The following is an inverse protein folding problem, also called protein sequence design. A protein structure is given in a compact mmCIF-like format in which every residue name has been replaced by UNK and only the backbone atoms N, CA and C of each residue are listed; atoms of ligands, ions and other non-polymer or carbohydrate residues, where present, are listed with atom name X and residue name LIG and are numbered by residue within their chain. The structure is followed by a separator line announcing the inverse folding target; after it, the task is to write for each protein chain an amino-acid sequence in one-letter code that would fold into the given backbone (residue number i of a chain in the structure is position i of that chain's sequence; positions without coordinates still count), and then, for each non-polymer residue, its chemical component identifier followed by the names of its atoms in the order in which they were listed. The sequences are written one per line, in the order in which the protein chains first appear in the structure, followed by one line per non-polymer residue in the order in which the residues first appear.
data_IF_688884265817
#
_entry.id   IF_688884265817
#
_cell.length_a   1.000
_cell.length_b   1.000
_cell.length_c   1.000
_cell.angle_alpha   90.00
_cell.angle_beta   90.00
_cell.angle_gamma   90.00
#
_symmetry.space_group_name_H-M   'P 1'
#
loop_
_entity.id
_entity.type
_entity.pdbx_description
1 polymer ?
#
# COMPACT_ATOMS: atom_id res chain seq x y z
N UNK A 1 -13.47 43.04 -21.61
CA UNK A 1 -14.69 44.07 -21.94
C UNK A 1 -15.17 44.48 -20.21
N UNK A 2 -14.52 45.74 -19.38
CA UNK A 2 -15.17 46.49 -18.36
C UNK A 2 -16.65 46.74 -18.65
N UNK A 3 -17.54 47.25 -17.39
CA UNK A 3 -17.55 48.84 -17.80
C UNK A 3 -16.86 48.97 -15.63
N UNK A 4 -16.02 50.06 -15.68
CA UNK A 4 -15.94 51.71 -15.59
C UNK A 4 -17.86 52.16 -15.24
N UNK A 5 -18.24 52.35 -14.24
CA UNK A 5 -18.91 53.87 -13.77
C UNK A 5 -18.36 54.36 -12.08
N UNK A 6 -17.55 55.47 -12.88
CA UNK A 6 -17.26 56.68 -11.76
C UNK A 6 -17.91 57.64 -11.33
N UNK A 7 -18.59 57.29 -9.92
CA UNK A 7 -19.28 58.41 -9.55
C UNK A 7 -18.55 59.24 -7.96
N UNK A 8 -17.78 60.01 -8.08
CA UNK A 8 -17.28 60.72 -6.64
C UNK A 8 -18.64 62.12 -6.14
N UNK A 9 -18.78 61.75 -4.75
CA UNK A 9 -19.44 62.44 -4.20
C UNK A 9 -18.71 62.65 -2.80
N UNK A 10 -18.62 63.91 -2.81
CA UNK A 10 -17.45 64.49 -1.60
C UNK A 10 -18.50 65.01 -0.81
N UNK A 11 -18.35 64.65 0.68
CA UNK A 11 -19.41 65.47 1.54
C UNK A 11 -18.65 65.36 2.87
N UNK A 12 -18.56 66.64 2.84
CA UNK A 12 -17.68 66.77 4.74
C UNK A 12 -18.50 67.08 5.30
N UNK A 13 -18.52 66.01 6.77
CA UNK A 13 -19.40 66.10 7.83
C UNK A 13 -18.35 66.24 9.04
N UNK A 14 -18.07 67.53 9.46
CA UNK A 14 -17.83 67.79 10.98
C UNK A 14 -17.26 66.33 12.08
N UNK A 15 -16.09 66.49 12.33
CA UNK A 15 -15.06 66.26 13.80
C UNK A 15 -16.15 66.44 14.78
N UNK A 16 -17.04 65.41 15.28
CA UNK A 16 -17.35 65.14 16.78
C UNK A 16 -16.77 64.46 17.34
N UNK A 17 -15.93 64.76 17.98
CA UNK A 17 -15.33 64.30 19.30
C UNK A 17 -16.15 63.47 20.39
N UNK A 18 -16.20 62.23 20.54
CA UNK A 18 -17.46 61.90 21.34
C UNK A 18 -16.23 61.19 22.43
N UNK A 19 -16.02 61.90 23.30
CA UNK A 19 -15.70 61.28 24.79
C UNK A 19 -16.32 60.31 24.93
N UNK A 20 -15.55 59.30 24.67
CA UNK A 20 -16.31 57.88 25.30
C UNK A 20 -15.65 58.28 26.95
N UNK A 21 -17.10 57.63 27.22
CA UNK A 21 -17.15 57.49 28.70
C UNK A 21 -15.62 56.77 29.44
N UNK A 22 -15.28 57.28 30.14
CA UNK A 22 -14.17 56.57 30.81
C UNK A 22 -14.69 54.95 31.54
N UNK A 23 -13.95 54.18 31.08
CA UNK A 23 -14.91 52.76 31.90
C UNK A 23 -14.53 52.94 33.40
N UNK A 24 -15.82 52.82 34.29
CA UNK A 24 -15.54 52.75 35.51
C UNK A 24 -14.78 51.67 35.98
N UNK A 25 -13.32 52.11 36.95
CA UNK A 25 -12.17 51.19 37.34
C UNK A 25 -12.77 50.03 37.93
N UNK A 26 -13.25 48.93 37.36
CA UNK A 26 -13.32 47.56 38.39
C UNK A 26 -12.41 47.70 39.48
N UNK A 27 -13.23 47.07 40.13
CA UNK A 27 -12.17 46.98 41.59
C UNK A 27 -11.35 45.42 41.27
N UNK A 28 -10.03 45.76 41.82
CA UNK A 28 -9.38 44.31 41.55
C UNK A 28 -9.46 43.80 42.30
N UNK A 29 -10.21 43.11 42.86
CA UNK A 29 -10.81 41.93 43.50
C UNK A 29 -11.48 41.17 42.96
N UNK A 30 -12.55 41.97 41.33
CA UNK A 30 -13.44 41.48 40.33
C UNK A 30 -12.50 40.63 39.26
N UNK A 31 -11.27 41.60 38.83
CA UNK A 31 -10.40 41.23 37.75
C UNK A 31 -9.42 39.59 38.23
N UNK A 32 -8.91 39.34 39.46
CA UNK A 32 -8.56 38.51 39.77
C UNK A 32 -9.10 37.40 39.84
N UNK A 33 -10.39 37.14 40.26
CA UNK A 33 -11.22 35.84 40.44
C UNK A 33 -11.74 35.54 39.07
N UNK A 34 -11.40 36.90 37.95
CA UNK A 34 -11.85 36.21 36.80
C UNK A 34 -10.76 35.57 35.84
N UNK A 35 -9.55 35.97 36.05
CA UNK A 35 -8.29 35.47 36.43
C UNK A 35 -8.12 34.32 36.52
N UNK A 36 -8.13 33.45 37.78
CA UNK A 36 -8.15 32.46 38.31
C UNK A 36 -9.34 31.54 38.01
N UNK A 37 -10.47 32.33 37.38
CA UNK A 37 -11.13 31.14 36.75
C UNK A 37 -11.25 30.86 35.27
N UNK A 38 -10.22 31.89 34.66
CA UNK A 38 -9.93 31.76 33.41
C UNK A 38 -8.28 29.83 33.28
N UNK A 39 -7.69 30.38 34.45
CA UNK A 39 -6.68 29.13 34.41
C UNK A 39 -7.33 28.17 35.33
N UNK A 40 -8.42 28.06 35.79
CA UNK A 40 -9.37 26.95 36.16
C UNK A 40 -9.97 26.06 34.85
N UNK A 41 -10.82 26.97 34.41
CA UNK A 41 -11.24 26.30 33.06
C UNK A 41 -10.26 25.66 32.03
N UNK A 42 -9.43 26.32 31.70
CA UNK A 42 -7.97 25.93 31.10
C UNK A 42 -7.56 24.89 31.61
N UNK A 43 -7.01 24.29 32.82
CA UNK A 43 -6.69 23.13 33.31
C UNK A 43 -7.80 21.74 33.31
N UNK A 44 -9.42 22.34 33.25
CA UNK A 44 -10.44 21.61 33.12
C UNK A 44 -10.45 20.94 31.37
N UNK A 45 -9.81 21.62 30.65
CA UNK A 45 -9.85 21.50 29.37
C UNK A 45 -8.70 20.74 28.72
N UNK A 46 -7.33 20.96 29.59
CA UNK A 46 -6.78 20.10 29.54
C UNK A 46 -6.62 18.45 30.10
N UNK A 47 -7.17 18.61 30.99
CA UNK A 47 -7.73 16.72 31.75
C UNK A 47 -8.53 16.92 31.05
N UNK A 48 -9.67 16.92 30.44
CA UNK A 48 -10.53 16.49 29.04
C UNK A 48 -9.94 16.48 27.97
N UNK A 49 -9.06 17.09 27.55
CA UNK A 49 -7.97 16.57 26.40
C UNK A 49 -7.57 15.21 26.62
N UNK A 50 -6.92 15.17 27.89
CA UNK A 50 -6.23 14.11 28.27
C UNK A 50 -7.09 12.50 28.19
N UNK A 51 -8.24 13.09 28.62
CA UNK A 51 -9.42 11.73 28.96
C UNK A 51 -9.54 11.23 27.63
N UNK A 52 -9.85 12.43 26.66
CA UNK A 52 -10.54 12.12 25.60
C UNK A 52 -9.33 11.59 24.33
N UNK A 53 -7.79 11.69 25.01
CA UNK A 53 -6.71 10.96 24.42
C UNK A 53 -6.79 9.38 24.67
N UNK A 54 -6.14 9.35 26.05
CA UNK A 54 -6.58 8.36 26.65
C UNK A 54 -8.02 7.32 25.84
N UNK A 55 -8.81 7.93 25.85
CA UNK A 55 -10.33 6.92 25.63
C UNK A 55 -9.98 6.59 24.10
N UNK A 56 -9.43 7.66 23.22
CA UNK A 56 -8.75 7.16 21.70
C UNK A 56 -7.77 6.12 21.47
N UNK A 57 -6.71 6.20 22.51
CA UNK A 57 -5.31 5.63 22.21
C UNK A 57 -6.43 3.85 22.81
N UNK A 58 -7.41 3.98 23.42
CA UNK A 58 -7.87 2.21 24.02
C UNK A 58 -8.75 1.60 22.64
N UNK A 59 -9.61 3.11 21.78
CA UNK A 59 -10.26 2.59 21.08
C UNK A 59 -9.49 2.13 19.97
N UNK A 60 -8.28 2.94 19.56
CA UNK A 60 -7.21 2.04 18.53
C UNK A 60 -6.90 1.19 18.82
N UNK A 61 -6.38 0.81 20.21
CA UNK A 61 -5.71 -0.82 20.81
C UNK A 61 -7.01 -1.86 19.94
N UNK A 62 -8.25 -1.30 20.91
CA UNK A 62 -9.60 -2.40 19.90
C UNK A 62 -9.38 -2.82 18.94
N UNK A 63 -9.38 -1.83 17.81
CA UNK A 63 -9.81 -1.91 16.52
C UNK A 63 -8.50 -2.75 16.12
N UNK A 64 -6.78 -2.39 16.50
CA UNK A 64 -5.89 -3.14 15.82
C UNK A 64 -6.11 -4.77 16.17
N UNK A 65 -6.53 -5.07 17.28
CA UNK A 65 -6.75 -6.42 17.85
C UNK A 65 -7.99 -7.35 16.83
N UNK A 66 -9.29 -5.92 16.68
CA UNK A 66 -10.26 -6.71 15.94
C UNK A 66 -9.91 -7.32 14.30
N UNK A 67 -8.93 -5.99 13.60
CA UNK A 67 -7.94 -6.07 12.45
C UNK A 67 -6.97 -7.25 12.47
N UNK A 68 -6.37 -7.41 13.51
CA UNK A 68 -5.50 -8.70 13.38
C UNK A 68 -6.66 -10.15 13.41
N UNK A 69 -7.21 -10.03 14.40
CA UNK A 69 -8.10 -11.38 13.62
C UNK A 69 -8.72 -11.69 12.81
N UNK A 70 -9.43 -10.41 12.16
CA UNK A 70 -9.85 -10.51 10.66
C UNK A 70 -8.43 -10.79 9.96
N UNK A 71 -7.66 -10.89 9.69
CA UNK A 71 -6.42 -10.90 8.98
C UNK A 71 -6.11 -12.19 9.18
N UNK A 72 -5.94 -12.77 10.66
CA UNK A 72 -5.87 -14.01 10.63
C UNK A 72 -6.76 -15.04 9.94
N UNK A 73 -8.44 -14.74 10.09
CA UNK A 73 -9.43 -15.51 9.85
C UNK A 73 -9.39 -15.31 8.09
N UNK A 74 -8.86 -14.58 7.34
CA UNK A 74 -8.62 -14.10 5.85
C UNK A 74 -7.41 -15.20 5.74
N UNK A 75 -6.62 -15.13 6.69
CA UNK A 75 -5.80 -16.28 5.97
C UNK A 75 -5.92 -17.68 6.18
N UNK A 76 -6.49 -18.43 7.41
CA UNK A 76 -7.23 -19.25 7.40
C UNK A 76 -8.02 -20.00 6.19
N UNK A 77 -9.33 -18.58 6.08
CA UNK A 77 -9.90 -19.00 4.85
C UNK A 77 -9.51 -19.76 3.85
N UNK A 78 -8.04 -18.64 3.52
CA UNK A 78 -7.30 -18.74 2.11
C UNK A 78 -6.12 -20.21 2.30
N UNK A 79 -6.22 -20.47 3.13
CA UNK A 79 -5.50 -22.55 3.12
C UNK A 79 -6.47 -23.32 3.23
N UNK A 80 -7.85 -22.52 3.47
CA UNK A 80 -8.97 -23.69 3.46
C UNK A 80 -9.46 -23.83 2.31
N UNK A 81 -9.39 -22.86 1.13
CA UNK A 81 -9.38 -22.79 -0.40
C UNK A 81 -8.64 -23.32 -0.63
N UNK A 82 -6.81 -23.33 -0.48
CA UNK A 82 -5.93 -23.77 -1.22
C UNK A 82 -6.14 -24.92 -0.78
N UNK A 83 -6.34 -26.04 0.37
CA UNK A 83 -6.17 -27.26 0.72
C UNK A 83 -8.01 -28.39 0.26
N UNK A 84 -8.86 -27.53 -0.14
CA UNK A 84 -9.94 -27.88 -0.63
C UNK A 84 -10.21 -27.38 -2.34
N UNK A 85 -8.68 -26.92 -3.11
CA UNK A 85 -8.94 -27.16 -4.20
C UNK A 85 -8.00 -28.19 -4.85
N UNK A 86 -6.84 -28.35 -3.67
CA UNK A 86 -6.39 -29.70 -4.12
C UNK A 86 -6.81 -30.85 -4.05
N UNK A 87 -8.05 -30.81 -3.01
CA UNK A 87 -8.72 -32.22 -2.91
C UNK A 87 -9.92 -32.43 -3.64
N UNK A 88 -9.98 -31.26 -4.24
CA UNK A 88 -10.88 -30.98 -5.25
C UNK A 88 -10.11 -31.43 -6.85
N UNK A 89 -9.12 -31.45 -7.08
CA UNK A 89 -8.49 -31.63 -8.16
C UNK A 89 -7.81 -33.76 -7.72
N UNK A 90 -8.04 -34.30 -7.20
CA UNK A 90 -7.98 -35.54 -6.84
C UNK A 90 -9.52 -35.94 -6.95
N UNK A 91 -10.39 -35.23 -6.59
CA UNK A 91 -11.89 -35.90 -6.81
C UNK A 91 -12.23 -35.54 -7.88
N UNK A 92 -11.65 -34.34 -8.90
CA UNK A 92 -12.58 -34.54 -10.13
C UNK A 92 -11.42 -35.03 -11.32
N UNK A 93 -9.77 -35.83 -11.11
CA UNK A 93 -8.99 -35.78 -11.30
C UNK A 93 -9.18 -37.06 -12.65
N UNK A 94 -10.61 -38.34 -12.61
CA UNK A 94 -10.89 -38.70 -13.64
C UNK A 94 -11.39 -38.14 -14.84
N UNK A 95 -12.54 -37.00 -14.14
CA UNK A 95 -12.69 -36.20 -14.97
C UNK A 95 -12.33 -34.96 -15.85
N UNK A 96 -10.98 -34.93 -15.18
CA UNK A 96 -10.61 -33.56 -15.76
C UNK A 96 -8.98 -34.31 -16.65
N UNK A 97 -8.25 -35.27 -16.47
CA UNK A 97 -7.51 -35.33 -16.58
C UNK A 97 -6.47 -34.60 -15.99
N UNK A 98 -6.47 -33.60 -14.96
CA UNK A 98 -5.18 -32.43 -14.67
C UNK A 98 -3.78 -33.27 -14.28
N UNK A 99 -3.88 -33.77 -13.17
CA UNK A 99 -3.12 -34.37 -12.61
C UNK A 99 -2.03 -35.30 -13.95
N UNK A 100 -2.56 -36.21 -14.75
CA UNK A 100 -1.98 -36.88 -15.41
C UNK A 100 -1.75 -35.92 -16.78
N UNK A 101 -2.07 -34.84 -17.30
CA UNK A 101 -1.70 -34.04 -17.99
C UNK A 101 -0.57 -33.25 -17.85
N UNK A 102 -0.65 -32.99 -16.12
CA UNK A 102 0.70 -32.17 -15.05
C UNK A 102 1.68 -33.16 -15.46
N UNK A 103 1.97 -34.57 -15.15
CA UNK A 103 2.91 -35.38 -14.92
C UNK A 103 3.43 -35.50 -16.46
N UNK A 104 2.59 -35.78 -17.40
CA UNK A 104 2.82 -35.95 -18.88
C UNK A 104 3.43 -34.41 -19.38
N UNK A 105 3.28 -32.84 -19.30
CA UNK A 105 3.99 -31.76 -19.34
C UNK A 105 5.52 -31.90 -18.97
N UNK A 106 5.55 -32.77 -17.38
CA UNK A 106 7.05 -32.87 -16.40
C UNK A 106 7.70 -34.00 -17.26
N UNK A 107 6.98 -35.03 -17.64
CA UNK A 107 7.85 -36.02 -18.33
C UNK A 107 8.64 -35.62 -19.85
N UNK A 108 7.70 -34.89 -20.91
CA UNK A 108 7.82 -34.27 -21.98
C UNK A 108 9.06 -32.82 -21.52
N UNK A 109 9.08 -32.55 -20.39
CA UNK A 109 10.24 -31.42 -20.25
C UNK A 109 11.67 -32.08 -20.18
N UNK A 110 11.28 -33.22 -19.11
CA UNK A 110 12.33 -33.77 -18.63
C UNK A 110 13.32 -34.83 -19.98
N UNK A 111 12.49 -35.71 -20.42
CA UNK A 111 12.96 -35.71 -22.10
C UNK A 111 13.54 -34.39 -22.91
N UNK A 112 13.02 -33.83 -23.30
CA UNK A 112 13.67 -32.47 -23.89
C UNK A 112 14.70 -31.87 -23.39
N UNK A 113 14.75 -31.80 -21.82
CA UNK A 113 16.07 -30.89 -21.58
C UNK A 113 16.86 -32.04 -21.48
N UNK A 114 16.84 -33.63 -21.07
CA UNK A 114 17.86 -34.33 -21.13
C UNK A 114 18.81 -34.14 -22.81
N UNK A 115 17.48 -34.39 -23.77
CA UNK A 115 18.11 -34.14 -25.53
C UNK A 115 18.67 -33.03 -25.57
N UNK A 116 17.79 -32.17 -24.77
CA UNK A 116 18.59 -31.00 -25.27
C UNK A 116 20.04 -30.46 -24.44
N UNK A 117 20.71 -31.29 -23.30
CA UNK A 117 21.59 -30.75 -23.04
C UNK A 117 22.71 -31.17 -23.72
N UNK A 118 23.31 -31.72 -24.70
CA UNK A 118 24.26 -31.79 -25.95
C UNK A 118 24.23 -31.40 -26.63
N UNK A 119 23.26 -29.98 -26.97
CA UNK A 119 22.85 -29.51 -27.76
C UNK A 119 23.35 -27.91 -26.94
N UNK A 120 23.01 -27.52 -26.23
CA UNK A 120 23.41 -26.60 -25.34
C UNK A 120 25.15 -26.70 -25.14
N UNK A 121 25.31 -27.77 -24.58
CA UNK A 121 26.88 -27.69 -24.63
C UNK A 121 27.78 -27.19 -25.89
N UNK A 122 27.34 -28.10 -27.09
CA UNK A 122 27.74 -27.92 -28.03
C UNK A 122 27.87 -26.19 -28.15
N UNK A 123 26.35 -25.22 -28.07
CA UNK A 123 26.36 -24.35 -28.18
C UNK A 123 27.06 -23.60 -27.85
N UNK A 124 26.83 -23.62 -26.55
CA UNK A 124 27.95 -23.45 -25.12
C UNK A 124 29.81 -22.63 -25.70
N UNK A 125 30.39 -23.76 -26.41
CA UNK A 125 31.73 -24.13 -27.11
C UNK A 125 31.42 -22.98 -28.48
N UNK A 126 29.94 -22.28 -29.30
CA UNK A 126 30.38 -21.65 -30.21
C UNK A 126 30.42 -19.89 -29.88
N UNK A 127 31.21 -19.56 -30.86
CA UNK A 127 32.52 -18.06 -30.48
C UNK A 127 31.07 -16.86 -30.50
N UNK A 128 29.96 -17.46 -31.46
CA UNK A 128 28.96 -16.63 -31.79
C UNK A 128 28.01 -16.19 -30.38
N UNK A 129 28.05 -17.16 -29.52
CA UNK A 129 27.04 -17.80 -28.85
C UNK A 129 27.73 -17.07 -27.60
N UNK A 130 29.05 -17.10 -27.31
CA UNK A 130 30.18 -16.87 -26.02
C UNK A 130 30.34 -14.70 -26.76
N UNK A 131 30.30 -14.85 -27.60
CA UNK A 131 29.75 -12.79 -27.74
C UNK A 131 28.96 -12.75 -27.46
N UNK A 132 27.72 -13.13 -27.78
CA UNK A 132 26.09 -12.99 -27.46
C UNK A 132 26.17 -13.05 -25.68
N UNK A 133 26.62 -13.93 -25.12
CA UNK A 133 26.59 -14.12 -23.74
C UNK A 133 27.21 -13.15 -23.03
N UNK A 134 28.67 -12.69 -23.42
CA UNK A 134 29.51 -11.25 -23.10
C UNK A 134 28.44 -10.19 -23.52
N UNK A 135 27.86 -9.88 -24.02
CA UNK A 135 27.17 -8.65 -24.84
C UNK A 135 26.07 -8.65 -23.91
N UNK A 136 25.82 -10.10 -23.50
CA UNK A 136 24.39 -9.54 -22.30
C UNK A 136 24.26 -9.46 -20.64
N UNK A 137 26.37 -10.11 -20.70
CA UNK A 137 26.55 -9.73 -19.21
C UNK A 137 26.72 -8.16 -18.90
N UNK A 138 27.50 -7.65 -20.12
CA UNK A 138 28.14 -6.34 -20.21
C UNK A 138 26.71 -5.20 -20.31
N UNK A 139 25.73 -5.25 -20.86
CA UNK A 139 24.57 -4.72 -20.79
C UNK A 139 23.84 -4.66 -19.69
N UNK A 140 23.87 -6.20 -18.83
CA UNK A 140 23.78 -6.52 -17.41
C UNK A 140 24.15 -5.62 -16.37
N UNK A 141 25.59 -5.55 -16.51
CA UNK A 141 26.38 -4.80 -15.74
C UNK A 141 26.26 -3.39 -15.79
N UNK A 142 26.09 -2.63 -16.80
CA UNK A 142 25.71 -1.30 -17.28
C UNK A 142 24.30 -0.99 -16.68
N UNK A 143 23.34 -1.40 -16.73
CA UNK A 143 22.46 -1.39 -15.82
C UNK A 143 22.21 -1.80 -14.63
N UNK A 144 23.27 -2.17 -13.88
CA UNK A 144 23.59 -2.14 -11.91
C UNK A 144 24.54 -0.81 -11.54
N UNK A 145 25.66 -0.69 -12.47
CA UNK A 145 26.29 0.16 -12.21
C UNK A 145 25.64 1.80 -11.99
N UNK A 146 24.56 2.01 -12.44
CA UNK A 146 24.14 3.55 -12.85
C UNK A 146 22.37 3.87 -12.43
N UNK A 147 22.04 3.87 -11.43
CA UNK A 147 21.33 4.13 -10.70
C UNK A 147 20.46 5.60 -10.68
N UNK A 148 21.83 6.32 -10.80
CA UNK A 148 21.74 7.96 -10.87
C UNK A 148 21.60 8.43 -12.30
N UNK A 149 22.07 7.46 -13.20
CA UNK A 149 22.20 8.17 -14.56
C UNK A 149 20.72 8.61 -15.26
N UNK A 150 21.15 9.64 -16.48
CA UNK A 150 19.96 10.23 -17.26
C UNK A 150 19.10 9.20 -17.48
N UNK A 151 17.66 9.22 -17.92
CA UNK A 151 16.00 8.62 -17.58
C UNK A 151 16.73 7.96 -19.34
N UNK A 152 17.25 8.45 -20.37
CA UNK A 152 18.00 8.03 -21.70
C UNK A 152 19.01 6.96 -21.91
N UNK A 153 19.86 7.44 -20.76
CA UNK A 153 21.15 6.46 -20.86
C UNK A 153 20.30 5.31 -20.34
N UNK A 154 20.03 5.28 -19.23
CA UNK A 154 18.60 3.99 -18.90
C UNK A 154 18.14 3.17 -19.95
N UNK A 155 17.22 4.04 -20.40
CA UNK A 155 16.16 3.95 -22.00
C UNK A 155 16.88 2.66 -22.63
N UNK A 156 18.47 3.37 -23.08
CA UNK A 156 19.43 2.81 -23.98
C UNK A 156 19.71 1.53 -23.36
N UNK A 157 20.43 1.31 -21.95
CA UNK A 157 20.75 0.70 -21.51
C UNK A 157 19.92 -1.25 -21.62
N UNK A 158 18.65 -0.65 -21.00
CA UNK A 158 17.43 -1.48 -21.36
C UNK A 158 17.23 -1.94 -22.34
N UNK A 159 17.40 -1.27 -23.61
CA UNK A 159 17.25 -1.57 -24.91
C UNK A 159 18.29 -2.46 -25.72
N UNK A 160 19.59 -1.74 -25.19
CA UNK A 160 20.87 -2.65 -25.06
C UNK A 160 20.69 -4.23 -24.50
N UNK A 161 20.58 -4.47 -23.31
CA UNK A 161 20.20 -5.94 -22.82
C UNK A 161 18.83 -6.60 -23.46
N UNK A 162 18.07 -6.31 -24.13
CA UNK A 162 16.92 -6.79 -24.58
C UNK A 162 17.25 -7.31 -25.73
N UNK A 163 17.95 -6.60 -26.49
CA UNK A 163 18.87 -6.73 -27.43
C UNK A 163 19.96 -8.10 -27.13
N UNK A 164 20.77 -8.05 -26.56
CA UNK A 164 21.74 -9.04 -26.50
C UNK A 164 20.60 -10.28 -25.88
N UNK A 165 19.72 -10.34 -25.27
CA UNK A 165 19.13 -11.20 -24.43
C UNK A 165 18.50 -12.16 -25.69
N UNK A 166 17.55 -11.24 -27.11
CA UNK A 166 17.10 -12.08 -27.82
C UNK A 166 18.15 -12.15 -28.89
N UNK A 167 19.03 -12.01 -28.69
CA UNK A 167 20.49 -12.47 -29.90
C UNK A 167 20.69 -13.90 -29.54
N UNK A 168 20.86 -13.90 -27.91
CA UNK A 168 21.34 -15.43 -27.30
C UNK A 168 20.09 -16.55 -27.01
N UNK A 169 19.06 -15.70 -27.04
CA UNK A 169 17.61 -16.94 -27.33
C UNK A 169 17.65 -17.67 -28.88
N UNK A 170 17.92 -16.52 -29.90
CA UNK A 170 17.59 -16.98 -31.15
C UNK A 170 18.74 -17.58 -31.64
N UNK A 171 20.13 -17.59 -30.71
CA UNK A 171 21.03 -18.74 -31.32
C UNK A 171 21.10 -19.75 -30.45
N UNK A 172 20.31 -20.13 -29.28
CA UNK A 172 19.33 -21.31 -28.53
C UNK A 172 18.80 -21.86 -29.20
N UNK A 173 17.57 -21.36 -29.81
CA UNK A 173 16.68 -21.98 -30.66
C UNK A 173 17.15 -22.16 -31.97
N UNK A 174 18.09 -21.64 -32.77
CA UNK A 174 18.71 -22.35 -34.31
C UNK A 174 19.25 -23.34 -34.24
N UNK A 175 20.13 -23.18 -32.67
CA UNK A 175 20.66 -24.85 -31.72
C UNK A 175 19.63 -25.82 -32.01
N UNK A 176 18.84 -25.49 -31.58
CA UNK A 176 17.60 -26.49 -31.15
C UNK A 176 17.05 -27.17 -32.60
N UNK A 177 16.78 -25.82 -33.44
CA UNK A 177 16.17 -26.13 -34.69
C UNK A 177 16.78 -26.90 -35.90
N UNK A 178 18.01 -26.78 -35.70
CA UNK A 178 18.72 -27.71 -36.32
C UNK A 178 19.22 -29.31 -35.89
N UNK A 179 18.77 -29.32 -34.95
CA UNK A 179 18.69 -30.58 -34.00
C UNK A 179 17.41 -31.68 -34.27
N UNK A 180 17.55 -32.22 -35.37
CA UNK A 180 16.63 -33.38 -35.70
C UNK A 180 15.86 -34.01 -34.57
N UNK A 181 16.59 -34.43 -33.82
CA UNK A 181 15.98 -35.28 -32.12
C UNK A 181 15.12 -34.26 -31.51
N UNK A 182 15.35 -32.95 -31.31
CA UNK A 182 15.11 -32.22 -30.74
C UNK A 182 13.40 -31.80 -31.17
N UNK A 183 13.26 -32.14 -32.75
CA UNK A 183 11.68 -31.30 -33.28
C UNK A 183 10.42 -32.52 -32.50
N UNK A 184 10.93 -33.76 -32.40
CA UNK A 184 9.68 -34.59 -32.42
C UNK A 184 9.12 -34.17 -30.63
N UNK A 185 10.28 -34.26 -29.74
CA UNK A 185 10.32 -33.80 -28.11
C UNK A 185 9.86 -32.01 -28.26
N UNK A 186 9.72 -31.26 -29.15
CA UNK A 186 9.33 -29.88 -29.05
C UNK A 186 7.76 -29.82 -29.30
N UNK A 187 7.06 -30.81 -30.13
CA UNK A 187 5.90 -30.99 -30.05
C UNK A 187 5.65 -31.97 -29.49
N UNK A 188 6.12 -32.59 -28.94
CA UNK A 188 5.86 -32.95 -27.65
C UNK A 188 5.19 -32.15 -26.14
N UNK A 189 6.26 -31.54 -26.07
CA UNK A 189 6.18 -30.87 -25.29
C UNK A 189 4.96 -29.86 -25.63
N UNK A 190 4.94 -29.07 -26.78
CA UNK A 190 3.63 -28.24 -26.99
C UNK A 190 2.37 -28.74 -26.79
N UNK A 191 2.37 -30.14 -27.36
CA UNK A 191 1.06 -30.92 -26.84
C UNK A 191 0.76 -31.16 -25.46
N UNK A 192 1.73 -31.25 -24.82
CA UNK A 192 1.53 -31.24 -23.19
C UNK A 192 1.09 -30.16 -22.73
N UNK A 193 1.77 -28.78 -23.18
CA UNK A 193 1.71 -28.37 -22.51
C UNK A 193 -0.35 -27.68 -23.27
N UNK A 194 -0.34 -27.84 -24.28
CA UNK A 194 -2.18 -27.89 -24.93
C UNK A 194 -2.95 -28.68 -23.83
N UNK A 195 -2.32 -29.77 -23.80
CA UNK A 195 -3.14 -30.95 -22.65
C UNK A 195 -3.78 -30.60 -21.58
N UNK A 196 -2.43 -29.55 -20.45
CA UNK A 196 -2.07 -28.98 -19.80
C UNK A 196 -3.31 -28.21 -19.23
N UNK A 197 -3.54 -27.33 -20.23
CA UNK A 197 -4.14 -26.08 -20.48
C UNK A 197 -5.50 -26.64 -21.08
N UNK A 198 -5.84 -27.25 -21.88
CA UNK A 198 -7.26 -27.83 -22.27
C UNK A 198 -7.75 -28.42 -20.57
N UNK A 199 -6.77 -29.19 -19.28
CA UNK A 199 -7.29 -30.40 -18.57
C UNK A 199 -7.67 -29.24 -17.04
N UNK A 200 -6.78 -27.94 -17.31
CA UNK A 200 -7.36 -26.91 -16.63
C UNK A 200 -8.64 -25.73 -17.02
N UNK A 201 -8.91 -25.98 -17.90
CA UNK A 201 -10.07 -25.03 -18.18
C UNK A 201 -11.03 -26.41 -17.79
N UNK A 202 -10.98 -27.22 -17.79
CA UNK A 202 -12.20 -28.30 -17.66
C UNK A 202 -12.01 -28.44 -16.16
N UNK A 203 -10.81 -28.45 -15.47
CA UNK A 203 -10.83 -28.31 -13.65
C UNK A 203 -11.80 -27.21 -13.42
N UNK A 204 -11.41 -25.99 -13.64
CA UNK A 204 -11.87 -24.98 -13.71
C UNK A 204 -13.69 -25.12 -13.78
N UNK A 205 -13.87 -25.45 -15.01
CA UNK A 205 -15.16 -25.63 -15.27
C UNK A 205 -16.15 -26.63 -13.93
N UNK A 206 -15.21 -28.01 -13.61
CA UNK A 206 -15.85 -28.35 -12.88
C UNK A 206 -15.82 -28.07 -10.87
N UNK A 207 -14.89 -27.01 -10.54
CA UNK A 207 -14.97 -26.08 -9.35
C UNK A 207 -15.94 -25.13 -9.63
N UNK A 208 -16.38 -24.50 -10.58
CA UNK A 208 -17.30 -23.45 -11.17
C UNK A 208 -18.89 -24.11 -10.25
N UNK A 209 -18.75 -25.71 -10.81
CA UNK A 209 -20.05 -26.30 -10.54
C UNK A 209 -19.56 -26.95 -8.82
N UNK A 210 -19.17 -26.89 -8.73
CA UNK A 210 -19.14 -27.53 -6.96
C UNK A 210 -19.45 -26.60 -5.72
N UNK A 211 -20.43 -27.61 -4.70
CA UNK A 211 -21.26 -26.23 -3.94
C UNK A 211 -20.16 -26.16 -2.62
N UNK A 212 -19.60 -27.49 -2.68
CA UNK A 212 -18.02 -26.82 -1.75
C UNK A 212 -17.59 -25.74 -1.95
N UNK A 213 -16.94 -26.32 -3.69
CA UNK A 213 -15.97 -24.98 -3.86
C UNK A 213 -16.41 -23.49 -3.95
N UNK A 214 -17.86 -23.33 -4.02
CA UNK A 214 -18.34 -22.37 -3.85
C UNK A 214 -18.49 -21.40 -2.85
N UNK A 215 -18.79 -22.32 -1.54
CA UNK A 215 -19.21 -21.99 -0.44
C UNK A 215 -17.54 -21.41 -0.01
N UNK A 216 -16.34 -22.36 0.37
CA UNK A 216 -15.23 -21.88 0.20
C UNK A 216 -14.56 -20.26 0.11
N UNK A 217 -15.61 -20.11 -0.94
CA UNK A 217 -14.70 -18.89 -2.18
C UNK A 217 -16.00 -17.63 -1.26
N UNK A 218 -16.89 -17.77 -1.25
CA UNK A 218 -17.94 -16.82 -0.67
C UNK A 218 -17.06 -16.62 1.04
N UNK A 219 -16.97 -18.01 1.69
CA UNK A 219 -16.13 -17.51 3.10
C UNK A 219 -14.74 -16.84 2.96
N UNK A 220 -14.08 -16.99 1.67
CA UNK A 220 -13.17 -16.07 1.83
C UNK A 220 -13.12 -14.88 1.38
N UNK A 221 -13.98 -14.45 0.34
CA UNK A 221 -14.70 -13.06 -0.11
C UNK A 221 -15.00 -12.50 1.29
N UNK A 222 -15.81 -12.97 2.02
CA UNK A 222 -16.38 -12.48 3.14
C UNK A 222 -14.94 -12.33 4.17
N UNK A 223 -14.10 -13.01 4.22
CA UNK A 223 -13.22 -12.51 5.22
C UNK A 223 -12.12 -11.27 4.67
N UNK A 224 -12.10 -11.93 3.16
CA UNK A 224 -11.05 -10.49 2.80
C UNK A 224 -12.35 -9.06 3.18
N UNK A 225 -13.39 -9.06 2.96
CA UNK A 225 -14.41 -8.11 2.96
C UNK A 225 -14.10 -7.44 4.81
N UNK A 226 -13.97 -8.22 5.39
CA UNK A 226 -14.39 -8.00 7.15
C UNK A 226 -12.70 -7.72 7.20
N UNK A 227 -11.61 -7.77 6.56
CA UNK A 227 -10.53 -7.15 7.03
C UNK A 227 -10.03 -6.10 6.33
N UNK A 228 -10.65 -5.44 5.09
CA UNK A 228 -10.55 -4.15 4.39
C UNK A 228 -11.73 -3.54 5.36
N UNK A 229 -12.92 -4.03 6.15
CA UNK A 229 -13.20 -2.96 6.59
C UNK A 229 -13.13 -2.99 8.00
N UNK A 230 -11.91 -3.60 8.84
CA UNK A 230 -11.24 -3.20 9.68
C UNK A 230 -10.37 -2.61 9.76
N UNK A 231 -9.47 -3.29 8.82
CA UNK A 231 -8.80 -1.75 8.17
C UNK A 231 -9.07 -0.21 8.22
N UNK A 232 -10.13 -0.40 7.55
CA UNK A 232 -10.59 1.39 7.48
C UNK A 232 -11.07 1.82 9.16
N UNK A 233 -11.75 0.79 9.80
CA UNK A 233 -11.86 1.27 11.19
C UNK A 233 -10.54 1.85 11.86
N UNK A 234 -9.63 1.17 11.52
CA UNK A 234 -8.45 1.59 12.14
C UNK A 234 -7.93 2.89 11.57
N UNK A 235 -7.40 3.02 10.57
CA UNK A 235 -7.60 4.16 9.95
C UNK A 235 -8.32 5.40 10.47
N UNK A 236 -9.58 4.82 10.83
CA UNK A 236 -10.58 6.43 11.14
C UNK A 236 -10.22 6.35 12.84
N UNK A 237 -10.05 5.36 13.26
CA UNK A 237 -9.52 5.43 14.56
C UNK A 237 -8.16 6.01 14.84
N UNK A 238 -7.03 6.32 14.02
CA UNK A 238 -5.77 6.65 13.85
C UNK A 238 -5.56 8.16 13.62
N UNK A 239 -6.57 8.41 13.00
CA UNK A 239 -7.44 10.14 12.52
C UNK A 239 -7.62 10.98 14.04
N UNK A 240 -8.62 10.15 14.78
CA UNK A 240 -9.29 10.61 16.19
C UNK A 240 -7.91 10.63 17.39
N UNK A 241 -7.50 9.78 16.87
CA UNK A 241 -6.04 10.06 17.73
C UNK A 241 -5.26 10.83 17.64
N UNK A 242 -4.65 11.44 16.26
CA UNK A 242 -4.17 12.61 16.01
C UNK A 242 -4.64 14.12 16.35
N UNK A 243 -5.87 13.98 16.13
CA UNK A 243 -7.03 14.76 16.22
C UNK A 243 -7.44 15.46 18.04
N UNK A 244 -7.35 14.07 18.50
CA UNK A 244 -6.91 14.49 20.14
C UNK A 244 -5.73 15.03 20.72
N UNK A 245 -4.94 14.28 19.93
CA UNK A 245 -3.29 14.98 20.42
C UNK A 245 -3.26 16.24 20.26
N UNK A 246 -3.98 16.79 18.98
CA UNK A 246 -3.96 18.74 18.56
C UNK A 246 -4.77 19.06 19.66
N UNK A 247 -5.79 18.58 20.24
CA UNK A 247 -6.66 19.06 21.04
C UNK A 247 -6.00 19.44 22.42
N UNK A 248 -5.34 18.35 22.93
CA UNK A 248 -4.72 18.29 23.98
C UNK A 248 -2.86 19.89 23.68
N UNK A 249 -2.56 19.52 22.47
CA UNK A 249 -1.08 20.80 22.28
C UNK A 249 -1.88 21.89 22.30
N UNK A 250 -3.04 22.33 21.69
CA UNK A 250 -4.01 23.19 22.02
C UNK A 250 -4.28 23.50 23.71
N UNK A 251 -5.43 23.17 23.92
CA UNK A 251 -5.33 23.03 25.46
C UNK A 251 -4.10 23.64 26.42
N UNK A 252 -2.72 22.69 25.93
CA UNK A 252 -1.87 23.11 27.04
C UNK A 252 -1.09 24.50 26.42
N UNK A 253 -1.77 25.28 25.53
CA UNK A 253 -0.43 26.50 24.61
C UNK A 253 -1.76 27.61 25.53
N UNK A 254 -3.34 27.35 25.54
CA UNK A 254 -3.96 27.94 25.88
C UNK A 254 -3.94 27.99 27.44
N UNK A 255 -3.34 27.11 28.56
CA UNK A 255 -3.44 27.23 29.97
C UNK A 255 -2.08 27.63 30.13
N UNK A 256 -1.11 27.70 29.18
CA UNK A 256 0.27 28.32 29.26
C UNK A 256 0.07 30.06 29.32
N UNK A 257 -0.76 30.56 28.18
CA UNK A 257 -1.07 31.72 27.60
C UNK A 257 -1.74 32.44 28.76
N UNK A 258 -2.65 31.79 29.52
CA UNK A 258 -3.78 31.94 30.77
C UNK A 258 -2.52 32.20 31.72
N UNK A 259 -1.99 31.25 32.03
CA UNK A 259 -0.69 31.42 33.17
C UNK A 259 -0.04 32.59 32.89
N UNK A 260 0.31 32.74 32.14
CA UNK A 260 1.53 34.10 31.40
C UNK A 260 0.47 35.37 31.39
N UNK A 261 -0.79 35.77 31.40
CA UNK A 261 -1.64 36.85 31.65
C UNK A 261 -2.06 36.81 33.26
N UNK A 262 -1.83 35.98 33.85
CA UNK A 262 -2.49 36.11 35.22
C UNK A 262 -0.78 36.26 36.01
N UNK A 263 0.15 36.44 35.22
CA UNK A 263 1.67 36.22 35.97
C UNK A 263 2.16 37.99 35.51
N UNK A 264 1.46 38.66 34.66
CA UNK A 264 1.48 40.16 34.10
C UNK A 264 1.04 41.06 34.55
N UNK A 265 -0.36 40.47 35.09
CA UNK A 265 -1.26 41.58 36.05
C UNK A 265 -0.59 42.40 37.20
N UNK A 266 -0.59 43.56 37.28
CA UNK A 266 0.12 44.62 37.80
C UNK A 266 -0.42 44.05 39.41
N UNK A 267 -1.63 43.87 39.43
CA UNK A 267 -2.42 44.25 40.38
C UNK A 267 -2.04 43.05 41.53
N UNK A 268 -1.83 41.81 41.26
CA UNK A 268 -0.38 40.99 41.97
C UNK A 268 0.66 41.50 42.56
N UNK A 269 1.49 42.19 41.51
CA UNK A 269 2.84 42.72 41.86
C UNK A 269 2.85 43.77 43.09
N UNK A 270 1.43 44.47 42.80
CA UNK A 270 1.34 45.61 44.13
C UNK A 270 1.33 45.06 45.47
N UNK A 271 0.77 43.80 45.56
CA UNK A 271 0.15 43.19 47.11
C UNK A 271 1.31 42.62 47.80
N UNK A 272 2.81 42.70 46.91
CA UNK A 272 3.88 41.94 47.24
C UNK A 272 5.06 43.06 48.26
N UNK A 273 4.44 44.30 47.87
CA UNK A 273 5.22 45.65 48.68
C UNK A 273 4.58 45.71 49.74
#
# INVERSE_FOLDING_TARGET
MLPRWLMAVVILVLSTATLAPARPAKSPQQDEKREDQAVKKAQEEVREAQEELRQREQDIRERLLHWRAAQQARQAASRQLQALEDRLEDRHEEATGFAAAKRRLQAARDAFDAAAKPVRERLQADPDYLSAQKALQEAKAALKEDLDQPQEDRAAAAAAQLKALTRVRELEQQAFDKSPELRPLQAELAAAEAAVQSARKKFEQALDRDPEWKAARRDFEQAQQNEAREERHVAEAQRRVAAARERLVQANRQLQLKRAQDLRDDNRKNKKK
#
